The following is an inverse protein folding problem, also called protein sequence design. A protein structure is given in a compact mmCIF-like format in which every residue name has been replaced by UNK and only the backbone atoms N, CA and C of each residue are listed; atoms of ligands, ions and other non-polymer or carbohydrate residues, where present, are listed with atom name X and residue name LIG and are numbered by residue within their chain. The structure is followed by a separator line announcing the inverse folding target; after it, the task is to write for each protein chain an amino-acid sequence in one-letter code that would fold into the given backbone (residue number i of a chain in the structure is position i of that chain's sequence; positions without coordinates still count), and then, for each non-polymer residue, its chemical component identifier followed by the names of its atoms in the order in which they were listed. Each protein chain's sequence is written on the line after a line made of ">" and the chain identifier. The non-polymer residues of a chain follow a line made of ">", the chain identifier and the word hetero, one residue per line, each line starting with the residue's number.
data_IF_790541197556
#
_entry.id   IF_790541197556
#
_cell.length_a   1.000
_cell.length_b   1.000
_cell.length_c   1.000
_cell.angle_alpha   90.00
_cell.angle_beta   90.00
_cell.angle_gamma   90.00
#
_symmetry.space_group_name_H-M   'P 1'
#
loop_
_entity.id
_entity.type
_entity.pdbx_description
1 polymer ?
#
# COMPACT_ATOMS: atom_id res chain seq x y z
N UNK A 1 -15.18 62.27 43.47
CA UNK A 1 -15.24 61.03 42.93
C UNK A 1 -15.96 60.38 41.54
N UNK A 2 -14.93 60.53 40.74
CA UNK A 2 -15.84 59.69 39.26
C UNK A 2 -14.88 58.71 39.56
N UNK A 3 -15.90 57.50 38.55
CA UNK A 3 -15.06 56.33 38.42
C UNK A 3 -14.35 56.31 37.04
N UNK A 4 -12.93 55.67 37.10
CA UNK A 4 -12.68 54.98 35.47
C UNK A 4 -13.41 54.14 35.09
N UNK A 5 -14.07 53.98 33.93
CA UNK A 5 -14.54 53.25 32.88
C UNK A 5 -13.44 52.11 32.06
N UNK A 6 -12.99 51.72 32.80
CA UNK A 6 -11.79 50.75 31.81
C UNK A 6 -12.48 49.75 31.23
N UNK A 7 -12.98 50.08 29.49
CA UNK A 7 -13.18 49.10 28.99
C UNK A 7 -12.62 48.34 28.46
N UNK A 8 -12.34 47.06 29.13
CA UNK A 8 -11.54 45.77 28.53
C UNK A 8 -12.13 45.36 27.18
N UNK A 9 -11.88 45.60 25.94
CA UNK A 9 -12.63 45.35 25.21
C UNK A 9 -11.51 44.15 23.99
N UNK A 10 -12.13 42.92 24.92
CA UNK A 10 -11.48 41.38 24.32
C UNK A 10 -11.87 40.61 23.46
N UNK A 11 -11.47 41.22 22.24
CA UNK A 11 -12.00 40.38 20.74
C UNK A 11 -11.57 39.43 20.46
N UNK A 12 -12.25 38.57 20.45
CA UNK A 12 -12.10 37.07 20.18
C UNK A 12 -12.11 36.92 18.65
N UNK A 13 -10.65 36.71 17.76
CA UNK A 13 -10.76 36.70 16.44
C UNK A 13 -11.06 35.51 15.77
N UNK A 14 -12.41 34.56 16.21
CA UNK A 14 -12.23 33.29 15.56
C UNK A 14 -12.55 33.82 13.68
N UNK A 15 -11.38 32.56 12.87
CA UNK A 15 -11.17 32.67 12.16
C UNK A 15 -12.22 33.44 11.19
N UNK A 16 -12.68 34.26 10.77
CA UNK A 16 -13.72 34.61 9.48
C UNK A 16 -13.74 36.06 9.46
N UNK A 17 -12.89 36.47 8.04
CA UNK A 17 -12.60 37.40 7.26
C UNK A 17 -11.55 38.11 7.92
N UNK A 18 -9.88 38.78 7.19
CA UNK A 18 -8.93 39.83 7.69
C UNK A 18 -9.66 41.01 7.29
N UNK A 19 -10.81 41.17 6.31
CA UNK A 19 -11.61 42.51 6.38
C UNK A 19 -12.25 43.16 7.48
N UNK A 20 -12.52 42.27 8.86
CA UNK A 20 -13.00 42.77 9.97
C UNK A 20 -11.63 43.24 10.55
N UNK A 21 -10.61 42.82 10.39
CA UNK A 21 -9.71 43.05 11.38
C UNK A 21 -9.17 44.87 10.82
N UNK A 22 -9.12 45.29 9.63
CA UNK A 22 -9.24 45.80 8.63
C UNK A 22 -10.41 47.11 9.13
N UNK A 23 -11.55 46.75 8.86
CA UNK A 23 -12.53 47.39 9.06
C UNK A 23 -12.88 48.22 10.93
N UNK A 24 -12.28 47.25 11.62
CA UNK A 24 -11.71 47.93 13.23
C UNK A 24 -11.14 48.61 13.47
N UNK A 25 -9.91 48.59 12.54
CA UNK A 25 -8.98 49.39 13.05
C UNK A 25 -8.90 50.54 12.32
N UNK A 26 -9.97 50.66 11.16
CA UNK A 26 -10.30 51.69 10.68
C UNK A 26 -11.17 52.43 11.27
N UNK A 27 -12.32 52.04 11.90
CA UNK A 27 -13.26 52.75 12.52
C UNK A 27 -12.80 53.00 14.21
N UNK A 28 -11.73 52.52 14.70
CA UNK A 28 -10.88 52.87 15.96
C UNK A 28 -10.09 53.85 15.67
N UNK A 29 -9.36 53.63 14.95
CA UNK A 29 -8.69 55.45 14.06
C UNK A 29 -9.60 56.75 13.63
N UNK A 30 -10.76 56.10 13.00
CA UNK A 30 -11.79 57.51 12.80
C UNK A 30 -12.68 58.00 14.10
N UNK A 31 -12.55 57.20 15.38
CA UNK A 31 -13.51 57.11 16.67
C UNK A 31 -12.15 57.86 16.94
N UNK A 32 -10.92 57.69 17.33
CA UNK A 32 -9.94 58.25 18.15
C UNK A 32 -9.59 60.01 17.53
N UNK A 33 -9.71 60.23 15.87
CA UNK A 33 -9.71 61.17 15.88
C UNK A 33 -10.63 61.73 15.97
N UNK A 34 -11.65 61.60 15.97
CA UNK A 34 -13.35 62.40 16.43
C UNK A 34 -12.90 63.21 18.04
N UNK A 35 -12.10 61.86 18.89
CA UNK A 35 -12.28 62.72 20.33
C UNK A 35 -10.97 63.47 20.52
N UNK A 36 -10.15 64.00 19.66
CA UNK A 36 -9.46 65.25 19.77
C UNK A 36 -8.28 64.75 20.70
N UNK A 37 -8.20 64.44 21.86
CA UNK A 37 -7.28 64.08 22.70
C UNK A 37 -5.79 63.93 22.13
N UNK A 38 -5.05 63.97 21.99
CA UNK A 38 -3.47 63.33 21.29
C UNK A 38 -2.89 62.97 23.03
N UNK A 39 -3.23 61.96 23.64
CA UNK A 39 -2.88 61.38 24.73
C UNK A 39 -1.77 60.65 23.77
N UNK A 40 -0.31 60.58 24.39
CA UNK A 40 0.45 59.33 24.08
C UNK A 40 0.32 57.77 23.56
N UNK A 41 0.46 57.62 22.79
CA UNK A 41 0.35 55.95 22.41
C UNK A 41 1.54 55.75 23.37
N UNK A 42 1.79 55.00 24.27
CA UNK A 42 2.56 54.52 25.24
C UNK A 42 2.28 52.64 25.10
N UNK A 43 3.73 52.17 24.30
CA UNK A 43 3.67 51.25 23.99
C UNK A 43 3.36 50.20 24.37
N UNK A 44 2.02 49.72 24.27
CA UNK A 44 1.23 48.46 25.52
C UNK A 44 2.24 47.19 24.92
N UNK A 45 2.98 46.75 26.44
CA UNK A 45 4.44 45.85 25.90
C UNK A 45 3.78 44.55 25.83
N UNK A 46 3.82 44.02 24.42
CA UNK A 46 3.32 43.16 23.56
C UNK A 46 3.77 41.48 24.26
N UNK A 47 4.54 41.75 25.23
CA UNK A 47 4.77 40.44 25.98
C UNK A 47 2.96 39.87 26.40
N UNK A 48 2.16 40.47 26.69
CA UNK A 48 0.98 40.12 26.86
C UNK A 48 0.44 39.04 25.71
N UNK A 49 0.49 39.37 24.61
CA UNK A 49 0.54 38.30 23.66
C UNK A 49 1.56 36.71 23.53
N UNK A 50 1.23 36.47 24.96
CA UNK A 50 1.58 35.03 24.69
C UNK A 50 0.55 34.61 23.27
N UNK A 51 1.23 33.30 22.84
CA UNK A 51 1.04 32.62 21.50
C UNK A 51 0.64 31.78 22.50
N UNK A 52 -0.75 31.53 22.37
CA UNK A 52 -1.79 30.55 22.58
C UNK A 52 -1.50 29.53 21.59
N UNK A 53 -0.45 28.53 21.69
CA UNK A 53 0.01 27.38 20.64
C UNK A 53 -1.33 26.24 20.95
N UNK A 54 -2.30 26.46 19.81
CA UNK A 54 -3.40 25.70 19.61
C UNK A 54 -3.34 24.21 20.26
N UNK A 55 -3.84 23.40 20.79
CA UNK A 55 -3.66 22.47 21.82
C UNK A 55 -3.94 21.53 20.77
N UNK A 56 -2.93 21.03 19.62
CA UNK A 56 -3.03 19.84 18.75
C UNK A 56 -3.76 19.03 19.30
N UNK A 57 -4.85 17.94 18.80
CA UNK A 57 -5.67 16.87 19.28
C UNK A 57 -5.53 15.75 18.06
N UNK A 58 -5.41 14.48 18.57
CA UNK A 58 -5.28 13.59 18.21
C UNK A 58 -6.58 13.42 17.68
N UNK A 59 -6.33 13.74 16.26
CA UNK A 59 -7.82 13.99 15.42
C UNK A 59 -7.80 12.21 14.92
N UNK A 60 -9.41 12.12 14.80
CA UNK A 60 -9.61 10.58 14.44
C UNK A 60 -8.88 9.78 13.25
N UNK A 61 -8.65 8.61 13.06
CA UNK A 61 -8.21 7.67 11.78
C UNK A 61 -8.96 7.16 11.12
N UNK A 62 -8.60 8.02 9.92
CA UNK A 62 -9.76 7.82 8.28
C UNK A 62 -9.60 6.24 7.89
N UNK A 63 -11.14 5.43 7.79
CA UNK A 63 -10.72 3.90 7.75
C UNK A 63 -11.12 3.65 6.37
N UNK A 64 -11.46 2.19 5.87
CA UNK A 64 -12.53 1.75 4.72
C UNK A 64 -13.98 1.51 5.32
N UNK A 65 -15.10 1.38 4.97
CA UNK A 65 -16.15 0.94 5.39
C UNK A 65 -16.13 -0.63 5.91
N UNK A 66 -16.11 -1.49 6.49
CA UNK A 66 -15.87 -2.27 6.99
C UNK A 66 -16.77 -3.49 6.27
N UNK A 67 -18.11 -3.02 6.02
CA UNK A 67 -18.91 -3.97 4.89
C UNK A 67 -18.65 -4.48 3.82
N UNK A 68 -17.26 -3.40 3.10
CA UNK A 68 -16.79 -3.59 1.95
C UNK A 68 -15.63 -4.29 1.10
N UNK A 69 -15.84 -5.19 2.52
CA UNK A 69 -14.08 -6.12 2.71
C UNK A 69 -14.23 -7.71 1.86
N UNK A 70 -13.96 -8.08 0.92
CA UNK A 70 -13.60 -8.75 0.26
C UNK A 70 -12.46 -9.61 0.20
N UNK A 71 -12.51 -10.92 0.42
CA UNK A 71 -11.02 -11.47 0.48
C UNK A 71 -11.00 -12.15 -0.92
N UNK A 72 -9.99 -12.20 -1.45
CA UNK A 72 -9.50 -12.81 -3.08
C UNK A 72 -8.18 -13.81 -3.20
N UNK A 73 -7.88 -14.32 -3.94
CA UNK A 73 -6.70 -14.97 -4.66
C UNK A 73 -5.49 -14.61 -5.70
N UNK A 74 -4.37 -13.77 -5.24
CA UNK A 74 -4.11 -12.97 -7.43
C UNK A 74 -3.40 -13.43 -6.00
N UNK A 75 -3.44 -14.40 -6.82
CA UNK A 75 -2.64 -15.25 -8.58
C UNK A 75 -3.53 -15.27 -9.10
N UNK A 76 -4.93 -14.81 -8.91
CA UNK A 76 -5.54 -15.30 -10.18
C UNK A 76 -6.13 -14.15 -11.17
N UNK A 77 -5.81 -14.34 -12.00
CA UNK A 77 -5.80 -13.17 -13.27
C UNK A 77 -7.28 -12.22 -13.70
N UNK A 78 -7.00 -11.06 -14.03
CA UNK A 78 -8.39 -10.25 -14.13
C UNK A 78 -8.90 -10.79 -15.74
N UNK A 79 -8.49 -11.10 -16.22
CA UNK A 79 -9.18 -12.21 -17.54
C UNK A 79 -8.29 -14.03 -17.28
N UNK A 80 -9.52 -14.74 -18.11
CA UNK A 80 -9.53 -15.85 -18.41
C UNK A 80 -8.06 -16.24 -19.60
N UNK A 81 -7.44 -17.18 -19.93
CA UNK A 81 -6.71 -17.39 -20.84
C UNK A 81 -7.83 -18.14 -22.11
N UNK A 82 -7.88 -17.81 -23.15
CA UNK A 82 -8.30 -18.42 -24.41
C UNK A 82 -8.29 -19.98 -24.66
N UNK A 83 -6.92 -20.23 -24.52
CA UNK A 83 -6.26 -21.72 -25.00
C UNK A 83 -5.64 -22.01 -23.54
N UNK A 84 -6.33 -23.35 -23.17
CA UNK A 84 -6.23 -23.99 -22.61
C UNK A 84 -5.14 -25.19 -22.55
N UNK A 85 -5.02 -26.28 -22.24
CA UNK A 85 -4.01 -27.28 -22.70
C UNK A 85 -5.29 -28.63 -22.59
N UNK A 86 -5.87 -28.38 -23.65
CA UNK A 86 -6.82 -29.94 -24.10
C UNK A 86 -6.34 -30.62 -24.98
N UNK A 87 -6.35 -32.15 -25.58
CA UNK A 87 -6.24 -32.91 -25.99
C UNK A 87 -6.20 -32.76 -27.77
N UNK A 88 -6.81 -31.39 -27.78
CA UNK A 88 -7.37 -31.59 -29.16
C UNK A 88 -6.60 -30.10 -29.88
N UNK A 89 -5.58 -29.77 -28.78
CA UNK A 89 -4.70 -28.06 -28.78
C UNK A 89 -3.36 -28.46 -29.51
N UNK A 90 -3.29 -29.74 -29.43
CA UNK A 90 -2.16 -30.25 -29.41
C UNK A 90 -0.82 -29.59 -30.81
N UNK A 91 -0.20 -29.24 -30.38
CA UNK A 91 1.14 -29.40 -31.72
C UNK A 91 2.39 -29.00 -31.28
N UNK A 92 2.72 -29.90 -29.96
CA UNK A 92 4.28 -29.58 -29.02
C UNK A 92 4.92 -30.55 -28.24
N UNK A 93 3.74 -31.66 -28.19
CA UNK A 93 4.41 -32.65 -27.27
C UNK A 93 3.57 -33.94 -27.46
N UNK A 94 3.92 -35.02 -27.25
CA UNK A 94 3.59 -36.21 -27.13
C UNK A 94 2.56 -37.01 -26.03
N UNK A 95 1.48 -37.54 -26.35
CA UNK A 95 0.75 -37.81 -24.95
C UNK A 95 1.52 -38.31 -24.16
N UNK A 96 2.55 -39.35 -24.33
CA UNK A 96 3.49 -40.16 -23.31
C UNK A 96 4.10 -38.94 -22.64
N UNK A 97 5.06 -38.13 -23.25
CA UNK A 97 5.93 -36.70 -22.60
C UNK A 97 4.68 -36.01 -21.99
N UNK A 98 3.43 -35.66 -21.54
CA UNK A 98 2.76 -35.22 -20.89
C UNK A 98 1.76 -36.32 -19.46
N UNK A 99 2.46 -36.76 -19.58
CA UNK A 99 1.43 -38.01 -18.43
C UNK A 99 1.42 -37.56 -17.09
N UNK A 100 2.63 -36.79 -16.48
CA UNK A 100 2.45 -36.49 -14.73
C UNK A 100 1.87 -35.23 -14.97
N UNK A 101 0.91 -34.86 -16.19
CA UNK A 101 0.31 -33.26 -15.57
C UNK A 101 -1.17 -33.95 -16.34
N UNK A 102 -1.38 -35.21 -17.16
CA UNK A 102 -2.44 -35.42 -17.72
C UNK A 102 -3.93 -35.65 -16.56
N UNK A 103 -4.07 -35.56 -15.55
CA UNK A 103 -5.45 -35.76 -15.02
C UNK A 103 -6.00 -33.92 -14.71
N UNK A 104 -4.89 -33.29 -14.96
CA UNK A 104 -5.12 -31.94 -14.91
C UNK A 104 -4.85 -30.76 -15.82
N UNK A 105 -5.02 -31.31 -17.34
CA UNK A 105 -4.19 -30.44 -18.56
C UNK A 105 -5.54 -28.99 -18.34
N UNK A 106 -6.74 -29.11 -18.08
CA UNK A 106 -7.51 -28.30 -18.49
C UNK A 106 -7.95 -27.16 -17.47
N UNK A 107 -6.55 -27.55 -16.29
CA UNK A 107 -5.90 -26.40 -15.53
C UNK A 107 -4.97 -25.29 -15.39
N UNK A 108 -4.29 -25.78 -17.29
CA UNK A 108 -3.22 -25.72 -17.46
C UNK A 108 -2.98 -24.70 -18.70
N UNK A 109 -2.76 -23.62 -19.08
CA UNK A 109 -2.49 -22.52 -20.20
C UNK A 109 -1.21 -23.19 -21.57
N UNK A 110 -2.04 -22.86 -22.72
CA UNK A 110 -1.15 -23.31 -23.45
C UNK A 110 0.06 -22.03 -23.76
N UNK A 111 1.16 -22.67 -23.57
CA UNK A 111 2.79 -21.68 -23.74
C UNK A 111 3.01 -21.26 -25.12
N UNK A 112 2.37 -21.88 -25.87
CA UNK A 112 2.79 -21.29 -27.50
C UNK A 112 1.55 -20.40 -28.00
N UNK A 113 0.48 -20.08 -26.89
CA UNK A 113 -0.57 -19.32 -27.18
C UNK A 113 -0.75 -17.64 -25.82
N UNK A 114 -1.75 -17.57 -26.30
CA UNK A 114 -2.30 -16.73 -24.69
C UNK A 114 -1.27 -15.29 -24.20
N UNK A 115 -0.62 -15.01 -25.14
CA UNK A 115 0.30 -13.48 -25.11
C UNK A 115 -0.16 -12.41 -23.82
N UNK A 116 -1.49 -12.00 -23.95
CA UNK A 116 -2.05 -10.89 -23.38
C UNK A 116 -2.06 -11.65 -21.93
N UNK A 117 -2.32 -12.68 -21.40
CA UNK A 117 -2.42 -13.27 -19.98
C UNK A 117 -1.04 -13.77 -19.57
N UNK A 118 -0.29 -14.25 -20.35
CA UNK A 118 1.24 -14.33 -19.54
C UNK A 118 1.72 -13.14 -19.45
N UNK A 119 1.67 -12.12 -20.30
CA UNK A 119 1.20 -10.85 -19.95
C UNK A 119 1.58 -9.77 -18.21
N UNK A 120 -0.23 -10.72 -17.99
CA UNK A 120 -0.74 -9.93 -17.38
C UNK A 120 -0.42 -10.54 -16.11
N UNK A 121 -0.26 -11.81 -15.68
CA UNK A 121 -0.06 -12.30 -14.73
C UNK A 121 1.39 -11.92 -14.42
N UNK A 122 2.37 -11.75 -14.94
CA UNK A 122 4.03 -11.61 -14.84
C UNK A 122 4.03 -10.98 -13.43
N UNK A 123 3.50 -9.38 -13.14
CA UNK A 123 3.89 -8.82 -12.09
C UNK A 123 3.09 -9.67 -10.94
N UNK A 124 2.39 -10.30 -10.84
CA UNK A 124 1.66 -10.84 -10.14
C UNK A 124 2.28 -12.19 -9.38
N UNK A 125 2.81 -13.10 -10.24
CA UNK A 125 3.58 -14.18 -10.34
C UNK A 125 4.75 -13.87 -9.78
N UNK A 126 5.60 -12.75 -10.42
CA UNK A 126 7.06 -12.54 -9.69
C UNK A 126 6.52 -12.12 -8.37
N UNK A 127 5.78 -11.42 -8.22
CA UNK A 127 5.83 -10.83 -6.77
C UNK A 127 5.78 -11.92 -5.58
N UNK A 128 5.03 -13.66 -6.17
CA UNK A 128 4.88 -14.14 -5.42
C UNK A 128 5.79 -14.81 -5.34
N UNK A 129 6.56 -15.40 -5.89
CA UNK A 129 7.86 -15.64 -6.32
C UNK A 129 8.79 -15.23 -5.22
N UNK A 130 9.28 -13.53 -5.52
CA UNK A 130 10.22 -13.39 -4.38
C UNK A 130 9.39 -13.70 -2.99
N UNK A 131 8.13 -13.64 -2.95
CA UNK A 131 7.80 -13.36 -1.24
C UNK A 131 7.28 -15.06 -0.84
N UNK A 132 7.77 -15.92 -1.61
CA UNK A 132 6.82 -17.40 -1.06
C UNK A 132 7.97 -18.42 -1.03
N UNK A 133 7.92 -19.34 -0.21
CA UNK A 133 9.36 -20.12 0.08
C UNK A 133 9.08 -21.21 -0.80
N UNK A 134 9.49 -21.21 -2.39
CA UNK A 134 9.21 -21.78 -3.68
C UNK A 134 10.61 -22.14 -4.34
N UNK A 135 10.93 -22.99 -4.74
CA UNK A 135 12.22 -23.65 -5.79
C UNK A 135 12.31 -22.81 -6.60
N UNK A 136 13.15 -21.69 -6.81
CA UNK A 136 13.28 -21.04 -8.09
C UNK A 136 14.77 -21.36 -8.66
N UNK A 137 15.69 -22.80 -8.34
CA UNK A 137 16.41 -22.60 -8.46
C UNK A 137 17.49 -22.27 -10.02
N UNK A 138 18.30 -21.54 -9.99
CA UNK A 138 18.54 -21.07 -11.47
C UNK A 138 17.55 -20.95 -12.41
N UNK A 139 16.06 -20.14 -12.25
CA UNK A 139 15.57 -19.66 -12.95
C UNK A 139 14.98 -18.59 -12.39
N UNK A 140 15.00 -17.38 -13.36
CA UNK A 140 15.24 -16.20 -13.41
C UNK A 140 14.27 -15.53 -14.85
N UNK A 141 12.66 -15.04 -14.48
CA UNK A 141 11.83 -14.25 -15.83
C UNK A 141 12.10 -13.30 -16.19
N UNK A 142 12.23 -13.05 -17.24
CA UNK A 142 12.62 -11.51 -17.68
C UNK A 142 10.93 -11.15 -18.22
N UNK A 143 9.97 -11.78 -18.23
CA UNK A 143 8.92 -11.65 -19.08
C UNK A 143 7.64 -12.25 -18.91
N UNK A 144 6.84 -12.04 -19.16
CA UNK A 144 5.05 -13.28 -19.04
C UNK A 144 5.56 -13.90 -20.73
N UNK A 145 5.58 -13.62 -21.66
CA UNK A 145 5.52 -13.87 -23.09
C UNK A 145 6.86 -13.80 -24.07
N UNK A 146 7.56 -14.76 -24.77
CA UNK A 146 8.35 -14.71 -25.59
C UNK A 146 7.96 -15.61 -26.71
N UNK A 147 7.31 -15.55 -28.29
CA UNK A 147 7.69 -16.69 -29.21
C UNK A 147 8.52 -16.99 -29.83
N UNK A 148 9.63 -17.11 -29.00
CA UNK A 148 11.29 -17.58 -29.33
C UNK A 148 11.43 -18.73 -28.54
N UNK A 149 11.71 -19.84 -29.54
CA UNK A 149 11.88 -20.80 -29.11
C UNK A 149 13.46 -20.89 -28.30
N UNK A 150 13.33 -21.66 -26.94
CA UNK A 150 14.41 -21.92 -26.20
C UNK A 150 14.92 -24.01 -26.33
N UNK A 151 15.55 -24.28 -26.50
CA UNK A 151 15.99 -25.09 -26.16
C UNK A 151 16.23 -25.95 -24.69
N UNK A 152 16.26 -25.43 -23.55
CA UNK A 152 16.45 -26.10 -22.45
C UNK A 152 16.13 -24.77 -21.55
N UNK A 153 15.66 -25.02 -19.65
CA UNK A 153 15.94 -24.38 -19.11
C UNK A 153 17.27 -23.31 -18.17
N UNK A 154 18.25 -23.57 -19.07
CA UNK A 154 19.80 -22.97 -19.15
C UNK A 154 19.94 -21.35 -19.32
N UNK A 155 19.22 -21.11 -20.49
CA UNK A 155 19.52 -20.00 -21.12
C UNK A 155 19.05 -18.68 -20.25
N UNK A 156 19.81 -17.51 -20.32
CA UNK A 156 19.93 -16.78 -19.63
C UNK A 156 18.61 -15.48 -19.54
N UNK A 157 17.89 -15.94 -20.66
CA UNK A 157 16.51 -15.22 -20.66
C UNK A 157 15.26 -16.85 -20.78
N UNK A 158 14.62 -16.88 -19.86
CA UNK A 158 13.36 -17.14 -19.57
C UNK A 158 11.84 -16.33 -19.79
N UNK A 159 11.13 -16.80 -20.48
CA UNK A 159 9.55 -16.14 -20.64
C UNK A 159 8.77 -17.26 -19.32
N UNK A 160 8.08 -16.89 -19.19
CA UNK A 160 6.55 -17.91 -18.28
C UNK A 160 6.49 -19.30 -18.95
N UNK A 161 5.52 -18.11 -20.42
CA UNK A 161 5.39 -19.49 -21.09
C UNK A 161 6.06 -20.22 -21.78
N UNK A 162 7.58 -20.21 -21.78
CA UNK A 162 8.68 -21.02 -22.30
C UNK A 162 8.85 -21.96 -21.19
N UNK A 163 9.27 -21.63 -20.21
CA UNK A 163 9.18 -22.77 -18.88
C UNK A 163 8.50 -23.73 -18.85
N UNK A 164 6.77 -23.32 -18.73
CA UNK A 164 5.65 -24.18 -18.89
C UNK A 164 5.71 -24.52 -20.36
N UNK A 165 5.83 -23.68 -21.54
CA UNK A 165 6.68 -25.38 -22.81
C UNK A 165 7.13 -26.25 -22.30
N UNK A 166 8.61 -26.44 -21.48
CA UNK A 166 9.36 -27.29 -21.22
C UNK A 166 9.14 -28.47 -20.19
N UNK A 167 8.20 -27.50 -19.36
CA UNK A 167 8.19 -28.89 -18.18
C UNK A 167 6.54 -29.51 -18.50
N UNK A 168 6.06 -28.75 -19.33
CA UNK A 168 4.96 -30.01 -20.17
C UNK A 168 5.52 -30.70 -20.68
N UNK A 169 6.62 -31.17 -21.47
CA UNK A 169 7.57 -32.55 -21.90
C UNK A 169 7.95 -33.27 -21.20
N UNK A 170 8.12 -32.65 -19.61
CA UNK A 170 9.50 -32.77 -19.12
C UNK A 170 8.89 -33.96 -17.60
N UNK A 171 8.80 -34.48 -17.19
CA UNK A 171 8.56 -35.46 -16.01
C UNK A 171 9.45 -35.01 -14.92
N UNK A 172 11.00 -35.14 -15.04
CA UNK A 172 12.13 -34.69 -14.66
C UNK A 172 12.27 -33.35 -13.90
N UNK A 173 11.63 -32.72 -14.92
CA UNK A 173 11.52 -30.69 -14.51
C UNK A 173 10.95 -30.60 -13.96
N UNK A 174 9.37 -31.02 -14.05
CA UNK A 174 8.41 -31.42 -13.41
C UNK A 174 8.37 -31.42 -11.77
N UNK A 175 8.99 -32.99 -11.82
CA UNK A 175 9.48 -33.12 -9.80
C UNK A 175 10.24 -31.91 -9.63
N UNK A 176 10.97 -31.39 -9.93
CA UNK A 176 12.36 -30.25 -9.92
C UNK A 176 11.35 -29.21 -9.34
N UNK A 177 10.69 -28.65 -10.05
CA UNK A 177 9.75 -27.30 -10.06
C UNK A 177 8.45 -27.62 -9.50
N UNK A 178 7.97 -28.23 -9.05
CA UNK A 178 6.78 -28.60 -9.28
C UNK A 178 5.75 -27.33 -9.00
N UNK A 179 5.94 -26.85 -7.54
CA UNK A 179 5.64 -25.54 -7.10
C UNK A 179 5.51 -24.93 -7.49
N UNK A 180 6.61 -24.16 -8.26
CA UNK A 180 6.60 -23.39 -9.32
C UNK A 180 5.77 -23.58 -10.51
N UNK A 181 5.74 -24.29 -10.91
CA UNK A 181 4.99 -25.17 -12.49
C UNK A 181 3.67 -24.91 -11.93
N UNK A 182 2.90 -25.20 -11.06
CA UNK A 182 1.95 -24.64 -10.43
C UNK A 182 1.16 -23.18 -10.40
N UNK A 183 2.51 -22.62 -9.46
CA UNK A 183 2.31 -20.76 -9.55
C UNK A 183 2.31 -20.47 -11.15
N UNK A 184 3.27 -21.09 -11.71
CA UNK A 184 3.25 -19.91 -13.11
C UNK A 184 2.39 -20.95 -14.56
N UNK A 185 2.20 -22.28 -14.09
CA UNK A 185 1.57 -22.37 -15.61
C UNK A 185 0.24 -22.95 -15.70
N UNK A 186 -0.66 -23.05 -14.68
CA UNK A 186 -1.85 -22.97 -14.12
C UNK A 186 -2.46 -21.89 -14.46
N UNK A 187 -3.88 -21.37 -14.63
CA UNK A 187 -4.78 -20.64 -14.68
C UNK A 187 -5.00 -19.88 -13.17
N UNK A 188 -5.17 -20.40 -12.00
CA UNK A 188 -5.22 -19.85 -10.61
C UNK A 188 -4.27 -19.86 -9.81
N UNK A 189 -2.85 -20.28 -10.62
CA UNK A 189 -2.02 -20.40 -9.74
C UNK A 189 -1.91 -21.78 -8.39
N UNK A 190 -3.05 -22.27 -8.73
CA UNK A 190 -2.97 -23.48 -7.62
C UNK A 190 -2.77 -25.09 -7.89
N UNK A 191 -2.01 -25.53 -7.04
CA UNK A 191 -1.81 -26.98 -6.92
C UNK A 191 -2.99 -27.92 -6.74
N UNK A 192 -3.24 -28.65 -7.46
CA UNK A 192 -4.93 -28.61 -7.50
C UNK A 192 -4.73 -30.46 -6.65
N UNK A 193 -3.54 -30.84 -6.33
CA UNK A 193 -2.94 -32.12 -5.47
C UNK A 193 -2.33 -31.36 -4.16
N UNK A 194 -3.09 -29.63 -3.65
CA UNK A 194 -2.25 -29.71 -2.54
C UNK A 194 -3.01 -29.68 -1.26
N UNK A 195 -3.41 -30.20 -0.70
CA UNK A 195 -4.65 -30.69 0.34
C UNK A 195 -4.45 -29.21 1.19
N UNK A 196 -3.92 -28.56 1.90
CA UNK A 196 -2.90 -27.62 2.80
C UNK A 196 -2.97 -26.23 2.41
N UNK A 197 -3.13 -26.00 0.64
CA UNK A 197 -3.33 -24.75 0.22
C UNK A 197 -3.46 -23.83 1.01
N UNK A 198 -4.43 -22.99 1.92
CA UNK A 198 -4.61 -22.18 2.56
C UNK A 198 -3.27 -21.56 3.72
N UNK A 199 -2.81 -22.34 3.64
CA UNK A 199 -1.56 -21.80 4.77
C UNK A 199 -0.26 -21.12 4.04
N UNK A 200 -0.60 -21.51 2.59
CA UNK A 200 0.83 -20.97 1.83
C UNK A 200 0.90 -19.70 1.15
N UNK A 201 -0.60 -20.02 0.83
CA UNK A 201 -1.21 -18.96 -0.50
C UNK A 201 -1.42 -17.49 0.70
N UNK A 202 -0.73 -16.65 -0.38
CA UNK A 202 -1.56 -15.31 0.34
C UNK A 202 -2.89 -14.55 -0.26
N UNK A 203 -3.46 -13.80 0.58
CA UNK A 203 -4.75 -13.64 0.67
C UNK A 203 -4.78 -11.84 0.12
N UNK A 204 -5.83 -11.54 -0.51
CA UNK A 204 -5.87 -10.09 -0.94
C UNK A 204 -7.20 -9.80 -0.18
N UNK A 205 -7.28 -8.46 0.45
CA UNK A 205 -8.31 -7.69 0.91
C UNK A 205 -8.57 -6.60 -0.27
N UNK A 206 -10.16 -6.61 -0.94
CA UNK A 206 -10.46 -5.47 -1.31
C UNK A 206 -11.40 -4.43 -0.57
N UNK A 207 -10.93 -3.20 -0.56
CA UNK A 207 -12.24 -2.54 0.37
C UNK A 207 -12.80 -0.70 -0.31
N UNK A 208 -13.41 -0.38 0.12
CA UNK A 208 -13.60 1.14 -0.34
C UNK A 208 -12.87 1.81 0.53
N UNK A 209 -11.80 2.44 0.63
CA UNK A 209 -11.65 3.87 1.10
C UNK A 209 -11.90 4.68 0.63
N UNK A 210 -12.42 6.06 1.82
CA UNK A 210 -12.75 7.59 1.50
C UNK A 210 -12.09 8.18 0.86
N UNK A 211 -12.31 9.05 -0.04
CA UNK A 211 -11.61 10.37 -0.22
C UNK A 211 -11.88 11.70 0.10
N UNK A 212 -12.71 12.21 -0.82
CA UNK A 212 -13.19 13.51 -0.76
C UNK A 212 -14.76 13.73 -1.17
N UNK A 213 -15.67 14.27 -0.36
CA UNK A 213 -17.00 14.46 -0.46
C UNK A 213 -17.25 13.31 -1.12
N UNK A 214 -17.68 12.71 0.18
CA UNK A 214 -18.85 10.99 0.00
C UNK A 214 -18.01 10.48 -0.92
N UNK A 215 -17.26 10.54 -1.81
CA UNK A 215 -16.40 9.68 -2.57
C UNK A 215 -15.64 8.49 -2.16
N UNK A 216 -15.24 7.62 -2.91
CA UNK A 216 -15.39 6.43 -1.93
C UNK A 216 -14.49 5.70 -3.56
N UNK A 217 -12.64 5.26 -2.82
CA UNK A 217 -11.96 4.81 -3.67
C UNK A 217 -12.18 3.06 -3.74
N UNK A 218 -11.94 2.00 -4.52
CA UNK A 218 -12.03 0.67 -4.42
C UNK A 218 -10.71 0.06 -4.50
N UNK A 219 -9.94 0.06 -2.99
CA UNK A 219 -7.94 -0.01 -3.57
C UNK A 219 -8.22 -2.24 -2.90
N UNK A 220 -7.36 -2.27 -3.47
CA UNK A 220 -6.81 -3.74 -3.21
C UNK A 220 -5.36 -4.03 -2.38
N UNK A 221 -5.15 -4.55 -1.37
CA UNK A 221 -4.09 -4.52 -0.60
C UNK A 221 -4.14 -6.06 -0.33
N UNK A 222 -2.72 -6.19 0.80
CA UNK A 222 -2.40 -7.52 1.94
C UNK A 222 -1.90 -6.92 3.00
N UNK A 223 -2.15 -7.78 4.26
CA UNK A 223 -1.72 -7.23 5.41
C UNK A 223 -0.34 -8.44 5.47
N UNK A 224 0.67 -8.12 6.42
CA UNK A 224 1.80 -9.53 6.89
C UNK A 224 1.50 -10.64 6.74
N UNK A 225 0.65 -10.68 7.99
CA UNK A 225 -0.09 -12.14 8.42
C UNK A 225 -0.21 -12.75 6.47
N UNK A 226 -1.78 -11.69 5.73
CA UNK A 226 -2.02 -12.38 4.65
C UNK A 226 -1.57 -12.56 3.33
N UNK A 227 0.36 -12.05 3.04
CA UNK A 227 1.14 -12.04 2.52
C UNK A 227 1.75 -13.59 2.83
N UNK A 228 1.72 -14.13 3.92
CA UNK A 228 2.56 -15.16 4.06
C UNK A 228 4.02 -15.19 3.38
N UNK A 229 4.55 -14.55 3.61
CA UNK A 229 5.89 -14.06 3.43
C UNK A 229 6.94 -15.22 3.76
N UNK A 230 8.37 -14.96 3.30
CA UNK A 230 9.15 -15.90 2.76
C UNK A 230 9.72 -16.38 4.79
N UNK A 231 10.18 -17.46 5.44
CA UNK A 231 10.66 -18.08 6.42
C UNK A 231 11.20 -17.36 6.81
N UNK A 232 11.95 -16.48 6.45
CA UNK A 232 13.14 -15.49 6.63
C UNK A 232 12.44 -14.60 6.91
N UNK A 233 11.83 -14.07 6.38
CA UNK A 233 11.13 -12.68 6.13
C UNK A 233 10.27 -12.55 7.61
N UNK A 234 9.33 -14.13 7.67
CA UNK A 234 8.26 -13.50 9.03
C UNK A 234 9.01 -13.74 10.00
N UNK A 235 9.94 -13.94 9.95
CA UNK A 235 10.99 -13.55 11.43
C UNK A 235 11.05 -11.97 12.12
N UNK A 236 11.36 -11.11 10.61
CA UNK A 236 11.98 -9.28 10.90
C UNK A 236 10.54 -9.24 11.82
N UNK A 237 9.66 -9.65 11.26
CA UNK A 237 8.19 -8.55 11.89
C UNK A 237 7.67 -9.05 13.06
N UNK A 238 8.77 -9.81 14.14
CA UNK A 238 8.45 -10.34 15.07
C UNK A 238 7.68 -9.76 16.66
N UNK A 239 7.37 -8.32 16.32
CA UNK A 239 7.41 -7.04 17.03
C UNK A 239 5.82 -6.58 17.00
N UNK A 240 5.25 -6.85 15.86
CA UNK A 240 4.03 -6.10 15.54
C UNK A 240 2.90 -7.14 15.29
N UNK A 241 1.44 -6.83 15.43
CA UNK A 241 0.42 -6.86 14.95
C UNK A 241 0.05 -7.27 13.66
N UNK A 242 0.48 -8.54 12.56
CA UNK A 242 0.45 -8.62 11.90
C UNK A 242 -0.69 -9.06 10.68
N UNK A 243 -1.64 -8.69 11.70
CA UNK A 243 -3.10 -8.94 10.62
C UNK A 243 -3.15 -7.85 10.22
N UNK A 244 -3.36 -6.38 11.25
CA UNK A 244 -3.67 -5.51 10.88
C UNK A 244 -2.52 -3.84 9.40
N UNK A 245 -0.97 -4.53 9.81
CA UNK A 245 -0.51 -4.09 8.96
C UNK A 245 -0.41 -4.31 7.74
N UNK A 246 -0.47 -3.22 6.44
CA UNK A 246 -0.04 -3.62 4.91
C UNK A 246 1.70 -3.45 4.30
N UNK A 247 1.51 -4.38 3.71
CA UNK A 247 2.64 -5.07 2.90
C UNK A 247 3.06 -3.77 2.36
N UNK A 248 4.86 -3.31 2.84
CA UNK A 248 5.52 -2.58 2.31
C UNK A 248 5.55 -2.40 0.67
N UNK A 249 5.74 -3.81 0.10
CA UNK A 249 6.45 -4.06 -1.52
C UNK A 249 5.16 -4.38 -2.13
N UNK A 250 4.06 -4.48 -1.66
CA UNK A 250 2.28 -4.63 -2.08
C UNK A 250 1.64 -3.34 -2.43
N UNK A 251 1.01 -2.97 -3.14
CA UNK A 251 -0.12 -2.07 -3.35
C UNK A 251 0.46 -0.42 -3.42
N UNK A 252 1.08 -0.02 -4.42
CA UNK A 252 1.60 1.38 -4.68
C UNK A 252 0.48 2.11 -4.37
N UNK A 253 -0.78 1.77 -4.70
CA UNK A 253 -2.08 2.64 -4.64
C UNK A 253 -2.80 2.88 -3.43
N UNK A 254 -2.59 1.83 -2.37
CA UNK A 254 -2.89 1.98 -1.16
C UNK A 254 -1.77 3.02 -0.26
N UNK A 255 -0.56 2.78 -1.08
CA UNK A 255 0.68 3.32 -0.01
C UNK A 255 0.38 4.80 -0.66
N UNK A 256 -0.09 5.38 -2.20
CA UNK A 256 -0.42 6.61 -2.45
C UNK A 256 -1.49 7.55 -2.01
N UNK A 257 -2.94 6.38 -1.44
CA UNK A 257 -3.81 6.90 -0.77
C UNK A 257 -3.46 7.08 0.34
N UNK A 258 -2.64 6.38 1.39
CA UNK A 258 -2.86 6.24 3.09
C UNK A 258 -1.74 7.99 2.71
N UNK A 259 -0.73 8.23 2.07
CA UNK A 259 0.19 9.55 1.55
C UNK A 259 -1.03 11.07 1.59
N UNK A 260 -1.82 10.46 0.96
CA UNK A 260 -2.70 11.80 0.23
C UNK A 260 -3.75 12.01 0.89
N UNK A 261 -3.74 11.32 1.18
CA UNK A 261 -5.34 11.42 2.18
C UNK A 261 -5.97 11.19 3.83
N UNK A 262 -4.76 10.20 4.04
CA UNK A 262 -4.55 10.25 5.90
C UNK A 262 -2.86 11.48 5.90
N UNK A 263 -2.00 11.04 5.38
CA UNK A 263 -0.78 11.77 6.22
C UNK A 263 -0.58 13.37 5.46
N UNK A 264 -1.11 13.51 4.36
CA UNK A 264 -1.32 15.10 4.01
C UNK A 264 -1.72 16.11 4.20
N UNK A 265 -3.19 15.07 4.92
CA UNK A 265 -4.60 15.69 5.83
C UNK A 265 -3.84 16.03 7.02
N UNK A 266 -3.63 15.47 7.75
CA UNK A 266 -3.19 15.69 8.97
C UNK A 266 -1.97 16.85 8.71
N UNK A 267 -0.78 16.69 7.98
CA UNK A 267 -0.03 17.90 7.60
C UNK A 267 -0.12 19.23 7.55
N UNK A 268 -1.60 19.19 7.08
CA UNK A 268 -2.18 20.60 6.59
C UNK A 268 -3.88 20.77 7.76
N UNK A 269 -3.58 20.26 8.79
CA UNK A 269 -4.51 20.39 9.83
C UNK A 269 -4.19 20.68 10.88
N UNK A 270 -4.38 22.35 11.15
CA UNK A 270 -3.73 22.65 12.31
C UNK A 270 -3.91 22.16 13.55
N UNK A 271 -4.81 21.71 13.93
CA UNK A 271 -5.56 21.07 15.10
C UNK A 271 -5.05 19.72 15.22
N UNK A 272 -4.06 18.65 14.04
CA UNK A 272 -3.43 17.73 14.35
C UNK A 272 -2.50 17.82 14.63
N UNK A 273 -2.32 16.83 15.74
CA UNK A 273 -0.84 16.52 16.59
C UNK A 273 -0.24 15.39 15.31
N UNK A 274 -0.41 15.15 14.36
CA UNK A 274 0.24 13.93 13.24
C UNK A 274 0.77 14.93 12.57
N UNK A 275 1.91 14.46 12.17
CA UNK A 275 2.82 13.26 12.18
C UNK A 275 3.82 13.35 13.85
N UNK A 276 3.84 12.30 14.73
CA UNK A 276 4.55 12.78 16.43
C UNK A 276 5.57 12.39 16.25
N UNK A 277 6.53 11.86 15.32
CA UNK A 277 7.19 10.95 15.36
C UNK A 277 8.52 11.84 13.93
N UNK A 278 9.57 11.88 14.49
CA UNK A 278 10.52 12.77 13.16
C UNK A 278 10.50 11.89 11.93
N UNK A 279 10.47 10.43 11.93
CA UNK A 279 10.65 10.04 10.66
C UNK A 279 9.48 9.95 9.83
N UNK A 280 8.29 10.17 10.46
CA UNK A 280 6.86 10.49 9.53
C UNK A 280 7.12 11.72 9.39
N UNK A 281 7.57 12.33 9.97
CA UNK A 281 7.52 14.09 9.38
C UNK A 281 8.31 14.44 8.32
N UNK A 282 9.49 13.30 8.20
CA UNK A 282 10.22 13.36 6.52
C UNK A 282 9.86 12.44 5.34
N UNK A 283 8.61 12.05 5.70
CA UNK A 283 7.76 11.28 4.52
C UNK A 283 7.75 12.48 3.32
N UNK A 284 7.75 12.38 2.06
CA UNK A 284 7.81 13.23 0.80
C UNK A 284 6.85 12.50 0.03
N UNK A 285 6.77 11.43 0.29
CA UNK A 285 6.04 10.14 -0.69
C UNK A 285 5.59 9.28 -0.39
N UNK A 286 4.25 8.50 -0.69
CA UNK A 286 3.27 7.88 -0.23
C UNK A 286 4.07 6.45 -0.75
N UNK A 287 4.75 6.34 -1.83
CA UNK A 287 5.49 4.71 -2.58
C UNK A 287 6.85 5.20 -3.25
N UNK A 288 7.68 4.22 -3.36
CA UNK A 288 9.00 3.95 -3.90
C UNK A 288 9.35 2.53 -3.96
N UNK A 289 9.40 1.83 -5.07
CA UNK A 289 10.04 0.57 -5.68
C UNK A 289 11.29 0.28 -5.32
N UNK A 290 12.50 1.35 -5.13
CA UNK A 290 13.36 1.65 -5.06
C UNK A 290 13.68 1.68 -3.13
N UNK A 291 12.82 1.51 -2.23
CA UNK A 291 13.08 1.55 -1.20
C UNK A 291 13.27 3.15 -0.84
N UNK A 292 13.81 3.88 -0.95
CA UNK A 292 14.67 5.01 -0.83
C UNK A 292 14.38 5.95 0.34
N UNK A 293 15.15 6.81 0.98
CA UNK A 293 14.43 7.69 1.97
C UNK A 293 13.47 8.85 1.66
N UNK A 294 13.00 8.90 2.46
CA UNK A 294 11.19 9.90 2.83
C UNK A 294 9.83 8.87 1.76
N UNK A 295 10.36 7.67 1.70
CA UNK A 295 8.92 7.18 1.02
C UNK A 295 7.95 6.52 2.54
N UNK A 296 6.82 6.81 2.13
CA UNK A 296 6.05 6.29 3.45
C UNK A 296 6.35 4.55 3.71
N UNK A 297 5.82 3.69 2.50
CA UNK A 297 6.39 2.31 2.15
C UNK A 297 7.48 1.87 2.81
N UNK A 298 8.89 3.22 3.04
CA UNK A 298 10.20 2.70 3.64
C UNK A 298 10.07 2.82 5.27
N UNK A 299 9.30 3.83 5.55
CA UNK A 299 9.30 4.29 6.89
C UNK A 299 8.27 3.04 7.56
N UNK A 300 7.23 2.58 7.06
CA UNK A 300 6.34 1.89 7.10
C UNK A 300 7.49 0.22 7.20
N UNK A 301 7.98 -0.11 6.36
CA UNK A 301 8.90 -0.85 6.65
C UNK A 301 10.06 -1.24 7.41
N UNK A 302 10.66 0.12 7.68
CA UNK A 302 11.57 0.00 8.68
C UNK A 302 10.85 0.47 10.57
N UNK A 303 9.73 0.41 10.08
CA UNK A 303 8.99 0.32 11.16
C UNK A 303 8.76 -1.18 12.26
N UNK A 304 8.08 -1.83 11.08
CA UNK A 304 8.00 -3.02 10.93
C UNK A 304 9.39 -4.27 11.44
N UNK A 305 10.55 -3.99 10.69
CA UNK A 305 11.38 -4.50 11.08
C UNK A 305 12.15 -4.42 11.97
N UNK A 306 11.73 -2.99 13.05
CA UNK A 306 12.35 -2.88 14.17
C UNK A 306 11.48 -3.68 15.21
N UNK A 307 12.46 -3.73 16.49
CA UNK A 307 12.22 -4.36 17.38
C UNK A 307 11.82 -2.85 18.52
N UNK A 308 13.06 -2.11 18.52
CA UNK A 308 12.98 -1.14 19.56
C UNK A 308 12.14 0.77 18.99
N UNK A 309 11.05 0.72 18.53
CA UNK A 309 10.08 1.87 18.55
C UNK A 309 9.27 2.71 19.08
N UNK A 310 9.55 3.85 19.20
CA UNK A 310 9.03 4.78 19.91
C UNK A 310 6.97 4.74 20.24
N UNK A 311 6.56 5.16 21.02
CA UNK A 311 5.14 5.33 21.12
C UNK A 311 4.21 6.39 20.11
N UNK A 312 5.53 7.09 20.12
CA UNK A 312 5.06 8.07 18.97
C UNK A 312 4.79 7.17 17.50
N UNK A 313 5.97 6.20 17.02
CA UNK A 313 6.20 6.01 16.22
C UNK A 313 5.20 4.78 15.87
N UNK A 314 4.55 4.09 17.02
CA UNK A 314 3.62 3.21 17.25
C UNK A 314 2.39 3.97 16.71
N UNK A 315 2.15 5.34 17.06
CA UNK A 315 0.83 5.92 16.99
C UNK A 315 0.82 6.44 15.33
N UNK A 316 1.62 6.93 15.14
CA UNK A 316 1.51 7.43 13.76
C UNK A 316 2.45 6.09 12.60
N UNK A 317 2.64 4.70 13.04
CA UNK A 317 2.70 3.55 12.27
C UNK A 317 1.08 2.81 11.85
N UNK A 318 0.16 3.22 13.47
CA UNK A 318 -1.33 2.76 13.68
C UNK A 318 -2.01 3.65 12.40
N UNK A 319 -1.44 4.97 12.53
CA UNK A 319 -2.36 5.85 11.83
C UNK A 319 -2.03 5.28 10.23
N UNK A 320 -0.51 5.51 9.27
CA UNK A 320 -0.51 5.19 7.97
C UNK A 320 -0.15 4.45 7.68
N UNK A 321 0.34 3.22 8.48
CA UNK A 321 1.00 1.90 7.91
C UNK A 321 -0.28 0.77 7.99
N UNK A 322 -0.58 0.64 8.82
CA UNK A 322 -2.13 -0.30 8.89
C UNK A 322 -4.17 0.08 8.09
N UNK A 323 -3.91 -1.17 7.49
CA UNK A 323 -5.69 -0.83 7.42
C UNK A 323 -6.90 -1.00 8.18
N UNK A 324 -6.67 -1.29 9.23
CA UNK A 324 -7.82 -1.25 10.40
C UNK A 324 -7.72 0.17 11.59
N UNK A 325 -8.17 -0.12 12.29
CA UNK A 325 -8.81 0.63 13.86
C UNK A 325 -7.42 -0.32 14.81
N UNK A 326 -7.48 0.51 16.16
CA UNK A 326 -6.50 -0.28 17.29
C UNK A 326 -7.50 -1.12 18.14
#
# INVERSE_FOLDING_TARGET
>A
MLKETKITLSVAAIGGNSAIGIYFNEFLRLYLFMTGDSDELSTSNNDAFKIVKTARKKVEKVIYKSSTKNSSDPRKSSSDPQWKISDSTYQSHTRGQMWHISSHKNKLVDGRKNDNWWKSIYKQRTYIMKNQDINIEKIEFVYGFSATYIPDLNSRAIYMNQFCYLIYGSNYQYKKYKDLFWLICSIDGVNPEEKNSSERISQMQTANFPIKNSQMKQINYMTLDQAKKKTTDKNKFGSINKSKYVVYDYSEEWWKWSYEYVWQKDQKDEESAYPLSEKFRKVQKGWDDQLGDGSLNKVCKDFYENTNSSNDEKEDASRYCSAEKQ
#
